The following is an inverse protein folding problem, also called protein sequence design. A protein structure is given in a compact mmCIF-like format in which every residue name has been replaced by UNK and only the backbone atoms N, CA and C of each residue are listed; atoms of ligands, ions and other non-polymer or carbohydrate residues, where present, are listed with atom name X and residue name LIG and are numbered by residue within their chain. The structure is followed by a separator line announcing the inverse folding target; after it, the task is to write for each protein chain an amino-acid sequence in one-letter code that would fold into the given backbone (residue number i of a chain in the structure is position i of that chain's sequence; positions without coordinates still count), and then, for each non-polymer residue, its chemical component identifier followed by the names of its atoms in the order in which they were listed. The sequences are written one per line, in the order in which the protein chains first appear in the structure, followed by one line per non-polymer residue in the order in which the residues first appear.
data_IF_326616129829
#
_entry.id   IF_326616129829
#
_cell.length_a   1.000
_cell.length_b   1.000
_cell.length_c   1.000
_cell.angle_alpha   90.00
_cell.angle_beta   90.00
_cell.angle_gamma   90.00
#
_symmetry.space_group_name_H-M   'P 1'
#
loop_
_entity.id
_entity.type
_entity.pdbx_description
1 polymer ?
#
# COMPACT_ATOMS: atom_id res chain seq x y z
N UNK A 1 3.59 16.32 -16.05
CA UNK A 1 2.15 15.92 -15.79
C UNK A 1 2.24 16.93 -14.73
N UNK A 2 1.31 17.75 -14.54
CA UNK A 2 0.55 18.19 -13.85
C UNK A 2 -0.25 17.87 -12.51
N UNK A 3 -0.20 17.47 -11.01
CA UNK A 3 -1.38 17.09 -10.34
C UNK A 3 -1.31 17.50 -9.16
N UNK A 4 -2.31 17.36 -8.20
CA UNK A 4 -1.80 17.91 -7.00
C UNK A 4 -0.91 17.64 -6.20
N UNK A 5 0.07 16.41 -6.39
CA UNK A 5 1.09 16.25 -6.05
C UNK A 5 2.41 16.17 -6.07
N UNK A 6 2.45 16.60 -7.53
CA UNK A 6 3.47 17.28 -8.57
C UNK A 6 3.55 18.95 -8.50
N UNK A 7 2.50 19.89 -7.81
CA UNK A 7 2.55 21.08 -8.12
C UNK A 7 2.16 21.37 -9.18
N UNK A 8 1.95 23.10 -9.53
CA UNK A 8 1.82 23.61 -10.73
C UNK A 8 2.65 23.89 -11.93
N UNK A 9 3.73 23.29 -11.09
CA UNK A 9 5.25 23.37 -12.11
C UNK A 9 5.29 21.62 -12.59
N UNK A 10 4.50 21.23 -11.89
CA UNK A 10 4.80 19.53 -12.64
C UNK A 10 5.74 19.09 -12.73
N UNK A 11 5.81 17.14 -13.48
CA UNK A 11 6.76 17.00 -13.38
C UNK A 11 7.06 16.36 -14.52
N UNK A 12 8.45 15.87 -14.95
CA UNK A 12 8.85 15.61 -16.37
C UNK A 12 8.52 13.73 -15.98
N UNK A 13 7.57 12.91 -16.64
CA UNK A 13 7.33 11.37 -16.84
C UNK A 13 8.20 10.85 -17.50
N UNK A 14 9.11 10.42 -17.18
CA UNK A 14 10.30 9.51 -18.15
C UNK A 14 9.78 8.26 -18.51
N UNK A 15 8.45 7.18 -17.52
CA UNK A 15 8.79 6.03 -18.31
C UNK A 15 7.26 6.04 -18.18
N UNK A 16 6.48 5.37 -18.77
CA UNK A 16 5.05 5.02 -18.52
C UNK A 16 5.24 3.34 -18.14
N UNK A 17 4.08 2.96 -17.48
CA UNK A 17 3.46 1.44 -17.56
C UNK A 17 2.38 1.56 -18.24
N UNK A 18 2.16 0.18 -19.15
CA UNK A 18 0.82 0.06 -19.96
C UNK A 18 1.23 -1.39 -19.54
N UNK A 19 -0.57 -1.61 -19.18
CA UNK A 19 -0.78 -2.45 -18.83
C UNK A 19 -2.66 -3.11 -19.80
N UNK A 20 -2.98 -4.08 -19.89
CA UNK A 20 -4.33 -4.43 -20.17
C UNK A 20 -5.43 -4.08 -18.98
N UNK A 21 -6.05 -3.61 -19.85
CA UNK A 21 -7.84 -2.64 -18.62
C UNK A 21 -8.38 -3.50 -18.78
N UNK A 22 -9.19 -3.56 -17.69
CA UNK A 22 -9.40 -4.50 -16.81
C UNK A 22 -11.49 -3.66 -16.56
N UNK A 23 -12.11 -5.03 -16.53
CA UNK A 23 -13.65 -4.22 -16.20
C UNK A 23 -13.70 -4.40 -14.75
N UNK A 24 -14.23 -3.21 -14.25
CA UNK A 24 -14.50 -2.81 -12.90
C UNK A 24 -15.70 -3.09 -12.52
N UNK A 25 -15.64 -3.83 -11.61
CA UNK A 25 -17.22 -3.94 -11.28
C UNK A 25 -17.60 -3.04 -9.96
N UNK A 26 -16.35 -3.79 -9.10
CA UNK A 26 -16.31 -2.41 -7.90
C UNK A 26 -14.86 -2.35 -6.96
N UNK A 27 -14.54 -1.04 -6.33
CA UNK A 27 -13.29 -0.87 -6.21
C UNK A 27 -13.50 -1.11 -4.60
N UNK A 28 -12.21 -1.36 -4.03
CA UNK A 28 -12.08 -1.18 -2.17
C UNK A 28 -9.99 -1.07 -2.24
N UNK A 29 -10.74 -0.26 -1.11
CA UNK A 29 -9.41 -0.36 -0.45
C UNK A 29 -8.50 -1.04 0.32
N UNK A 30 -7.65 -1.84 0.81
CA UNK A 30 -6.52 -2.57 1.29
C UNK A 30 -5.36 -2.17 1.59
N UNK A 31 -4.77 -1.75 3.01
CA UNK A 31 -3.47 -1.87 3.31
C UNK A 31 -3.14 -2.58 4.65
N UNK A 32 -1.67 -2.68 4.85
CA UNK A 32 -1.07 -3.41 5.66
C UNK A 32 -0.39 -2.19 6.49
N UNK A 33 0.19 -1.99 7.90
CA UNK A 33 0.47 -1.24 8.39
C UNK A 33 0.98 -1.81 9.83
N UNK A 34 1.85 -0.47 10.37
CA UNK A 34 2.59 -1.03 11.94
C UNK A 34 1.31 -0.40 12.50
N UNK A 35 0.94 -1.32 13.55
CA UNK A 35 0.09 -0.02 14.52
C UNK A 35 0.51 0.39 16.16
N UNK A 36 1.34 1.16 15.99
CA UNK A 36 2.04 1.37 17.24
C UNK A 36 1.10 1.37 18.80
N UNK A 37 -0.32 2.04 18.37
CA UNK A 37 -0.86 1.64 19.83
C UNK A 37 -0.72 -0.11 20.48
N UNK A 38 -1.26 -0.60 19.45
CA UNK A 38 -0.96 -2.14 19.67
C UNK A 38 0.12 -3.51 19.44
N UNK A 39 1.34 -2.18 18.56
CA UNK A 39 2.75 -2.54 18.64
C UNK A 39 2.16 -4.55 17.42
N UNK A 40 2.14 -3.85 16.14
CA UNK A 40 1.25 -5.50 15.64
C UNK A 40 1.23 -5.04 14.40
N UNK A 41 1.36 -5.27 13.77
CA UNK A 41 0.94 -5.37 11.91
C UNK A 41 -0.46 -5.44 12.24
N UNK A 42 -1.01 -4.49 11.53
CA UNK A 42 -2.52 -4.33 11.04
C UNK A 42 -2.62 -4.17 9.72
N UNK A 43 -3.61 -5.09 8.95
CA UNK A 43 -4.20 -5.15 7.93
C UNK A 43 -5.59 -4.56 7.87
N UNK A 44 -5.80 -3.61 7.01
CA UNK A 44 -7.26 -2.31 7.12
C UNK A 44 -7.44 -2.73 5.75
N UNK A 45 -9.39 -2.89 5.81
CA UNK A 45 -9.80 -3.01 4.46
C UNK A 45 -11.21 -2.25 4.09
N UNK A 46 -11.38 -1.35 3.49
CA UNK A 46 -12.84 -0.69 2.45
C UNK A 46 -13.54 -1.10 1.85
N UNK A 47 -14.63 -1.30 2.15
CA UNK A 47 -15.78 -1.22 0.51
C UNK A 47 -15.52 0.04 -0.23
N UNK A 48 -14.71 1.14 0.54
CA UNK A 48 -14.51 2.45 -0.16
C UNK A 48 -13.35 2.43 -0.90
N UNK A 49 -13.06 2.09 -1.84
CA UNK A 49 -11.77 2.16 -3.10
C UNK A 49 -11.74 3.28 -3.18
N UNK A 50 -10.24 3.94 -3.77
CA UNK A 50 -10.68 5.21 -5.10
C UNK A 50 -10.88 6.22 -4.32
N UNK A 51 -10.90 5.82 -2.90
CA UNK A 51 -11.02 7.36 -2.33
C UNK A 51 -9.55 7.73 -1.25
N UNK A 52 -9.57 8.72 -0.52
CA UNK A 52 -8.85 9.43 0.67
C UNK A 52 -9.23 8.28 1.88
N UNK A 53 -8.53 7.23 1.88
CA UNK A 53 -8.94 6.51 3.59
C UNK A 53 -9.27 7.28 4.47
N UNK A 54 -8.29 8.27 5.08
CA UNK A 54 -8.52 9.30 6.31
C UNK A 54 -9.79 10.11 5.75
N UNK A 55 -10.54 10.29 5.04
CA UNK A 55 -11.74 10.66 5.10
C UNK A 55 -12.60 9.89 5.28
N UNK A 56 -12.53 8.62 4.36
CA UNK A 56 -13.39 7.14 5.02
C UNK A 56 -13.40 7.36 6.09
N UNK A 57 -12.13 7.15 7.24
CA UNK A 57 -11.88 7.06 9.01
C UNK A 57 -12.45 8.07 9.53
N UNK A 58 -12.27 9.41 9.02
CA UNK A 58 -13.22 10.26 10.19
C UNK A 58 -14.74 10.05 9.48
N UNK A 59 -15.39 10.13 8.43
CA UNK A 59 -17.17 10.29 8.19
C UNK A 59 -17.35 8.91 8.49
N UNK A 60 -16.73 7.58 8.22
CA UNK A 60 -17.79 6.08 7.93
C UNK A 60 -16.84 5.64 8.91
N UNK A 61 -16.27 5.45 9.90
CA UNK A 61 -15.49 4.36 10.73
C UNK A 61 -15.85 2.87 10.89
N UNK A 62 -17.33 2.55 10.75
CA UNK A 62 -17.59 1.69 9.85
C UNK A 62 -17.28 0.78 9.19
N UNK A 63 -16.99 1.72 7.91
CA UNK A 63 -16.77 0.76 6.58
C UNK A 63 -15.26 0.90 6.70
N UNK A 64 -13.94 0.57 7.69
CA UNK A 64 -13.14 0.03 8.06
C UNK A 64 -13.01 -1.07 8.81
N UNK A 65 -12.49 -2.18 8.28
CA UNK A 65 -12.17 -3.50 8.76
C UNK A 65 -10.83 -3.63 9.12
N UNK A 66 -10.60 -4.13 10.60
CA UNK A 66 -9.17 -4.12 10.79
C UNK A 66 -8.95 -5.68 11.33
N UNK A 67 -7.62 -6.65 10.79
CA UNK A 67 -7.65 -7.37 11.84
C UNK A 67 -5.47 -7.52 11.87
N UNK A 68 -5.70 -7.78 13.26
CA UNK A 68 -4.30 -7.75 13.87
C UNK A 68 -3.61 -9.00 13.92
N UNK A 69 -2.37 -9.09 13.28
CA UNK A 69 -1.80 -10.22 12.74
C UNK A 69 -0.92 -10.56 13.74
N UNK A 70 -1.11 -12.11 14.22
CA UNK A 70 0.09 -12.20 15.27
C UNK A 70 1.54 -12.57 14.36
N UNK A 71 2.60 -11.80 14.92
CA UNK A 71 4.02 -12.41 14.20
C UNK A 71 4.50 -13.33 14.12
N UNK A 72 4.20 -14.82 14.86
CA UNK A 72 4.22 -15.76 15.23
C UNK A 72 3.58 -17.09 14.41
N UNK A 73 2.40 -16.46 13.58
CA UNK A 73 1.43 -17.02 12.32
C UNK A 73 1.41 -16.43 11.05
N UNK A 74 1.47 -14.82 11.39
CA UNK A 74 1.38 -14.01 10.12
C UNK A 74 0.09 -14.52 9.97
N UNK A 75 -0.29 -13.65 8.85
CA UNK A 75 -2.52 -13.60 8.09
C UNK A 75 -2.73 -15.47 8.01
N UNK A 76 -4.02 -15.85 8.37
CA UNK A 76 -4.40 -17.13 8.58
C UNK A 76 -5.57 -16.86 7.00
N UNK A 77 -5.20 -17.89 6.35
CA UNK A 77 -6.42 -17.71 5.42
C UNK A 77 -7.75 -18.32 5.93
N UNK A 78 -8.23 -18.49 7.17
CA UNK A 78 -9.80 -18.09 7.84
C UNK A 78 -9.99 -16.21 7.65
N UNK A 79 -8.53 -15.55 8.63
CA UNK A 79 -8.65 -14.53 8.72
C UNK A 79 -9.09 -13.74 7.29
N UNK A 80 -8.37 -13.85 6.50
CA UNK A 80 -8.24 -13.50 5.15
C UNK A 80 -9.93 -13.82 4.28
N UNK A 81 -10.37 -14.85 4.41
CA UNK A 81 -12.10 -15.30 4.04
C UNK A 81 -13.03 -14.05 4.52
N UNK A 82 -13.03 -14.23 6.06
CA UNK A 82 -13.70 -13.32 6.61
C UNK A 82 -13.57 -11.84 6.78
N UNK A 83 -12.37 -11.16 6.49
CA UNK A 83 -12.04 -10.20 5.83
C UNK A 83 -13.04 -10.03 4.23
N UNK A 84 -12.64 -10.93 3.71
CA UNK A 84 -13.36 -10.82 2.01
C UNK A 84 -14.94 -10.46 2.52
N UNK A 85 -15.47 -11.63 3.05
CA UNK A 85 -17.02 -11.26 3.28
C UNK A 85 -17.25 -9.62 4.21
N UNK A 86 -16.22 -9.36 4.88
CA UNK A 86 -16.52 -7.89 5.60
C UNK A 86 -16.59 -7.03 4.89
N UNK A 87 -16.25 -6.79 3.53
CA UNK A 87 -15.82 -5.90 2.92
C UNK A 87 -16.92 -5.62 1.66
N UNK A 88 -17.87 -7.10 1.62
CA UNK A 88 -18.74 -7.56 1.04
C UNK A 88 -18.56 -8.04 -0.11
N UNK A 89 -17.87 -8.87 -0.27
CA UNK A 89 -16.98 -9.70 -1.56
C UNK A 89 -17.91 -11.05 -1.49
N UNK A 90 -18.04 -11.77 -2.55
CA UNK A 90 -18.70 -13.18 -2.19
C UNK A 90 -18.54 -13.85 -3.94
N UNK A 91 -19.12 -15.00 -3.87
CA UNK A 91 -18.44 -15.80 -4.82
C UNK A 91 -17.36 -15.85 -5.10
N UNK A 92 -16.75 -16.14 -6.41
CA UNK A 92 -15.32 -16.49 -7.32
C UNK A 92 -14.52 -15.23 -6.50
N UNK A 93 -15.02 -14.07 -6.33
CA UNK A 93 -14.16 -12.90 -5.58
C UNK A 93 -13.32 -12.90 -4.70
N UNK A 94 -14.13 -13.89 -3.55
CA UNK A 94 -13.67 -14.04 -2.20
C UNK A 94 -12.36 -15.03 -2.12
N UNK A 95 -12.21 -15.87 -2.92
CA UNK A 95 -10.65 -16.79 -3.16
C UNK A 95 -10.09 -16.08 -4.04
N UNK A 96 -10.47 -15.26 -5.01
CA UNK A 96 -9.06 -14.59 -5.40
C UNK A 96 -8.82 -13.14 -4.50
N UNK A 97 -9.25 -12.65 -3.49
CA UNK A 97 -9.14 -11.56 -2.78
C UNK A 97 -8.06 -12.41 -1.65
N UNK A 98 -8.17 -13.58 -1.08
CA UNK A 98 -7.80 -14.10 -0.19
C UNK A 98 -6.36 -14.08 -1.02
N UNK A 99 -6.08 -14.72 -1.88
CA UNK A 99 -4.91 -14.72 -2.38
C UNK A 99 -3.99 -13.23 -2.18
N UNK A 100 -4.88 -12.57 -2.82
CA UNK A 100 -4.21 -11.08 -2.71
C UNK A 100 -3.68 -10.91 -1.36
N UNK A 101 -4.59 -10.90 -0.22
CA UNK A 101 -4.34 -10.36 1.09
C UNK A 101 -3.39 -10.90 1.77
N UNK A 102 -3.55 -12.50 1.82
CA UNK A 102 -2.34 -13.35 1.98
C UNK A 102 -0.97 -13.23 1.71
N UNK A 103 -0.95 -12.76 0.08
CA UNK A 103 0.34 -12.10 -0.14
C UNK A 103 0.90 -10.94 0.08
N UNK A 104 -0.37 -9.91 -0.07
CA UNK A 104 -0.33 -8.42 0.57
C UNK A 104 0.61 -8.32 2.21
N UNK A 105 0.16 -9.68 3.07
CA UNK A 105 0.65 -9.76 4.52
C UNK A 105 2.22 -10.10 4.48
N UNK A 106 2.45 -11.12 3.66
CA UNK A 106 3.48 -11.90 3.24
C UNK A 106 4.81 -10.84 2.97
N UNK A 107 4.28 -9.50 1.92
CA UNK A 107 4.90 -9.47 1.06
C UNK A 107 5.47 -7.59 1.74
N UNK A 108 4.66 -7.18 2.85
CA UNK A 108 4.74 -6.72 3.80
C UNK A 108 5.74 -7.07 5.30
N UNK A 109 5.78 -8.19 5.39
CA UNK A 109 6.84 -8.64 6.31
C UNK A 109 7.95 -9.15 6.33
N UNK A 110 7.88 -9.82 4.25
CA UNK A 110 9.50 -9.82 3.59
C UNK A 110 10.03 -8.55 3.08
N UNK A 111 9.56 -7.69 2.83
CA UNK A 111 10.38 -6.64 2.25
C UNK A 111 10.32 -5.25 3.69
N UNK A 112 10.10 -5.75 4.90
CA UNK A 112 9.95 -4.47 5.55
C UNK A 112 9.51 -3.78 4.80
N UNK A 113 8.23 -3.50 5.13
CA UNK A 113 7.59 -2.58 4.45
C UNK A 113 7.53 -1.93 6.43
N UNK A 114 7.21 -0.13 5.52
CA UNK A 114 6.50 0.47 6.87
C UNK A 114 4.76 0.42 6.58
N UNK A 115 4.47 1.21 5.42
CA UNK A 115 3.57 0.55 4.91
C UNK A 115 3.52 0.02 3.22
N UNK A 116 2.35 -0.77 3.16
CA UNK A 116 1.84 -1.40 1.66
C UNK A 116 0.22 -1.18 2.08
N UNK A 117 -0.04 -0.42 0.80
CA UNK A 117 -1.40 0.13 0.22
C UNK A 117 -1.53 -0.50 -1.14
N UNK A 118 -2.98 -0.70 -1.35
CA UNK A 118 -3.14 -1.02 -2.35
C UNK A 118 -4.65 0.24 -3.07
N UNK A 119 -5.04 0.83 -3.19
CA UNK A 119 -5.67 1.72 -3.50
C UNK A 119 -5.80 2.41 -4.75
N UNK A 120 -7.04 1.65 -6.17
CA UNK A 120 -7.53 1.04 -5.51
C UNK A 120 -6.92 -1.00 -5.64
N UNK A 121 -8.11 -1.26 -5.27
CA UNK A 121 -8.01 -2.81 -5.16
C UNK A 121 -9.44 -3.09 -5.92
N UNK A 122 -9.54 -3.89 -7.25
CA UNK A 122 -10.61 -3.85 -7.81
C UNK A 122 -11.24 -5.21 -7.71
N UNK A 123 -12.63 -5.78 -7.92
CA UNK A 123 -13.20 -6.68 -8.00
C UNK A 123 -13.58 -6.51 -9.98
N UNK A 124 -13.18 -7.59 -10.47
CA UNK A 124 -13.58 -7.49 -11.95
C UNK A 124 -14.95 -7.74 -12.19
N UNK A 125 -15.70 -7.69 -13.69
CA UNK A 125 -16.78 -8.42 -13.58
C UNK A 125 -16.40 -9.43 -13.73
N UNK A 126 -15.73 -10.82 -13.85
CA UNK A 126 -15.30 -11.62 -14.09
C UNK A 126 -15.57 -12.53 -12.92
N UNK A 127 -15.04 -11.67 -11.76
CA UNK A 127 -15.30 -12.13 -10.54
C UNK A 127 -13.94 -12.11 -9.97
N UNK A 128 -12.67 -11.80 -10.65
CA UNK A 128 -11.25 -12.10 -10.24
C UNK A 128 -10.88 -10.63 -9.70
N UNK A 129 -10.16 -10.43 -8.49
CA UNK A 129 -9.30 -9.94 -7.72
C UNK A 129 -8.11 -8.84 -7.91
N UNK A 130 -7.84 -7.69 -8.64
CA UNK A 130 -6.62 -7.32 -9.48
C UNK A 130 -5.96 -6.18 -8.27
N UNK A 131 -4.74 -5.81 -7.83
CA UNK A 131 -4.39 -4.63 -7.49
C UNK A 131 -3.99 -3.84 -8.86
N UNK A 132 -5.07 -2.63 -8.94
CA UNK A 132 -4.98 -2.15 -9.52
C UNK A 132 -3.61 -1.21 -9.91
N UNK A 133 -3.25 -0.52 -8.61
CA UNK A 133 -2.19 0.54 -7.93
C UNK A 133 -1.73 0.11 -6.60
N UNK A 134 -0.59 0.20 -6.41
CA UNK A 134 0.01 -0.19 -4.77
C UNK A 134 1.04 0.90 -4.87
N UNK A 135 0.91 1.68 -3.54
CA UNK A 135 1.88 2.09 -2.73
C UNK A 135 2.47 1.16 -1.83
N UNK A 136 3.92 1.08 -1.67
CA UNK A 136 4.91 0.54 -0.67
C UNK A 136 5.80 1.53 0.15
N UNK A 137 6.18 1.35 0.95
CA UNK A 137 7.31 2.08 1.89
C UNK A 137 7.61 1.00 2.13
N UNK A 138 9.41 1.15 2.22
CA UNK A 138 10.19 0.33 3.53
C UNK A 138 10.88 0.67 4.02
N UNK A 139 10.97 0.13 5.15
CA UNK A 139 11.92 0.42 6.39
C UNK A 139 13.18 0.85 6.17
N UNK A 140 13.78 2.03 6.08
CA UNK A 140 15.13 2.14 5.57
C UNK A 140 16.07 1.92 6.04
N UNK A 141 15.96 1.34 7.32
CA UNK A 141 16.80 0.86 8.38
C UNK A 141 16.51 -0.89 8.32
N UNK A 142 16.21 -1.29 7.41
CA UNK A 142 15.85 -2.49 6.97
C UNK A 142 17.08 -2.73 5.47
N UNK A 143 16.87 -1.79 4.64
CA UNK A 143 16.91 -1.67 3.37
C UNK A 143 18.38 -2.66 3.08
N UNK A 144 19.38 -2.72 4.54
CA UNK A 144 20.79 -3.60 3.59
C UNK A 144 20.74 -4.67 3.60
N UNK A 145 19.50 -5.50 3.96
CA UNK A 145 19.81 -6.79 3.63
C UNK A 145 18.04 -6.61 2.45
N UNK A 146 17.99 -5.54 1.98
CA UNK A 146 16.95 -5.95 0.55
C UNK A 146 17.39 -5.26 -0.70
N UNK A 147 18.76 -5.80 -1.09
CA UNK A 147 19.68 -5.17 -2.25
C UNK A 147 18.73 -5.06 -3.55
N UNK A 148 17.59 -5.82 -3.98
CA UNK A 148 16.86 -5.63 -4.66
C UNK A 148 15.83 -4.27 -4.68
N UNK A 149 15.44 -4.06 -3.52
CA UNK A 149 14.39 -2.79 -3.44
C UNK A 149 15.42 -1.85 -3.50
N UNK A 150 16.41 -1.84 -2.81
CA UNK A 150 17.28 -0.48 -3.00
C UNK A 150 17.75 -0.07 -4.66
N UNK A 151 17.90 -1.18 -5.69
CA UNK A 151 17.97 -1.31 -6.94
C UNK A 151 17.19 -0.22 -7.56
N UNK A 152 15.95 -0.39 -7.09
CA UNK A 152 14.65 0.24 -7.52
C UNK A 152 14.31 1.93 -6.94
N UNK A 153 15.61 2.39 -6.11
CA UNK A 153 15.51 3.62 -6.21
C UNK A 153 16.26 4.73 -7.40
N UNK A 154 15.50 5.34 -7.42
CA UNK A 154 15.45 6.36 -8.83
C UNK A 154 15.74 7.92 -8.17
N UNK A 155 16.85 8.02 -8.22
CA UNK A 155 17.49 9.47 -7.62
C UNK A 155 17.14 10.48 -8.26
N UNK A 156 16.47 10.75 -9.84
CA UNK A 156 15.88 11.32 -10.16
C UNK A 156 14.66 12.00 -9.37
N UNK A 157 13.81 11.69 -8.79
CA UNK A 157 12.75 11.93 -8.02
C UNK A 157 13.03 12.24 -6.31
N UNK A 158 14.49 12.07 -6.10
CA UNK A 158 14.65 12.43 -4.49
C UNK A 158 15.17 13.74 -4.74
N UNK A 159 15.36 14.38 -3.23
CA UNK A 159 15.25 15.66 -3.19
C UNK A 159 17.35 15.61 -3.32
N UNK A 160 17.94 16.77 -3.70
CA UNK A 160 19.38 16.47 -4.20
C UNK A 160 19.70 16.42 -2.60
N UNK A 161 19.54 17.21 -1.38
CA UNK A 161 20.32 17.46 -0.48
C UNK A 161 20.05 16.01 0.89
N UNK A 162 19.04 14.93 0.26
CA UNK A 162 18.81 13.78 0.71
C UNK A 162 19.73 12.92 0.39
N UNK A 163 19.72 13.30 -1.08
CA UNK A 163 21.39 12.35 -2.08
C UNK A 163 22.21 12.89 -1.79
N UNK A 164 22.69 13.74 -1.46
CA UNK A 164 23.59 14.05 -0.87
C UNK A 164 24.28 13.63 0.45
N UNK A 165 23.55 13.93 1.69
CA UNK A 165 23.22 13.45 2.34
C UNK A 165 23.98 11.72 2.64
N UNK A 166 22.80 11.05 1.96
CA UNK A 166 23.11 9.25 2.02
C UNK A 166 24.45 9.05 1.59
N UNK A 167 25.30 9.92 0.48
CA UNK A 167 26.32 9.50 0.71
C UNK A 167 27.62 9.21 1.93
N UNK A 168 27.21 10.17 2.58
CA UNK A 168 28.00 10.10 3.89
C UNK A 168 27.01 9.23 4.99
N UNK A 169 26.25 8.62 4.26
CA UNK A 169 25.35 7.80 5.50
C UNK A 169 24.94 8.70 6.48
N UNK A 170 24.39 9.41 6.46
CA UNK A 170 23.47 10.37 6.75
C UNK A 170 21.83 10.58 6.54
N UNK A 171 21.50 10.38 7.20
CA UNK A 171 19.85 10.64 7.31
C UNK A 171 19.11 12.26 7.26
N UNK A 172 18.77 12.25 6.47
CA UNK A 172 18.38 14.07 5.97
C UNK A 172 17.25 13.90 5.64
N UNK A 173 16.09 14.47 6.19
CA UNK A 173 14.80 14.67 5.48
C UNK A 173 14.43 16.51 5.76
N UNK A 174 14.17 17.07 4.36
CA UNK A 174 13.82 18.30 4.45
C UNK A 174 12.02 18.50 5.20
N UNK A 175 12.12 19.42 5.69
CA UNK A 175 10.89 19.31 5.85
C UNK A 175 10.45 21.02 5.42
N UNK A 176 8.65 21.33 5.59
CA UNK A 176 8.33 22.63 5.46
C UNK A 176 8.54 23.66 6.21
N UNK A 177 9.33 24.47 6.08
CA UNK A 177 9.45 25.59 7.67
C UNK A 177 10.64 26.44 7.44
N UNK A 178 10.78 27.46 8.05
CA UNK A 178 11.54 28.31 8.23
C UNK A 178 12.94 28.17 9.63
N UNK A 179 12.85 27.20 10.67
CA UNK A 179 13.56 26.86 11.38
C UNK A 179 14.09 25.65 11.15
#
# INVERSE_FOLDING_TARGET
LVTPQTGPEGKKVLKIFVEQGCNIKKEYYVAALLDRAVSRVVMMASSEGGMDIEEVAEKHPEKIHRVVIDPAVGMQGFQARQWAFAIGLSGKAVNSAVKVFLALSKAFEQTDCSIAEINPLVETTEGDVIALDAKMNFDSNALFRHPDILELRDLSEEDPSEIEASKHELAFIKLDGNI
#
